data_IF_693168418280
#
_entry.id   IF_693168418280
#
_cell.length_a   1.000
_cell.length_b   1.000
_cell.length_c   1.000
_cell.angle_alpha   90.00
_cell.angle_beta   90.00
_cell.angle_gamma   90.00
#
_symmetry.space_group_name_H-M   'P 1'
#
loop_
_entity.id
_entity.type
_entity.pdbx_description
1 polymer ?
#
# COMPACT_ATOMS: atom_id res chain seq x y z
N UNK A 1 2.12 19.91 -12.28
CA UNK A 1 0.49 19.88 -12.50
C UNK A 1 -0.04 17.89 -12.37
N UNK A 2 -0.38 17.82 -11.58
CA UNK A 2 -0.85 16.61 -11.66
C UNK A 2 -2.23 16.66 -12.47
N UNK A 3 -2.41 15.87 -13.19
CA UNK A 3 -3.64 16.04 -14.35
C UNK A 3 -4.45 14.60 -13.33
N UNK A 4 -5.29 15.25 -13.53
CA UNK A 4 -6.51 13.85 -12.84
C UNK A 4 -6.80 13.18 -14.12
N UNK A 5 -6.86 12.17 -14.19
CA UNK A 5 -7.36 11.20 -15.21
C UNK A 5 -8.87 10.98 -14.82
N UNK A 6 -9.82 11.18 -15.82
CA UNK A 6 -11.14 10.77 -15.96
C UNK A 6 -11.30 9.57 -16.86
N UNK A 7 -12.12 8.66 -16.12
CA UNK A 7 -12.66 7.49 -16.85
C UNK A 7 -13.25 7.76 -17.75
N UNK A 8 -13.72 8.89 -18.26
CA UNK A 8 -14.44 9.22 -18.99
C UNK A 8 -14.02 9.61 -20.61
N UNK A 9 -12.77 10.57 -20.11
CA UNK A 9 -12.54 11.13 -21.12
C UNK A 9 -10.61 10.69 -21.26
N UNK A 10 -10.60 10.10 -22.03
CA UNK A 10 -9.27 9.37 -22.62
C UNK A 10 -7.86 10.48 -22.95
N UNK A 11 -8.58 11.29 -23.50
CA UNK A 11 -7.29 12.78 -23.24
C UNK A 11 -7.00 13.42 -22.04
N UNK A 12 -7.53 12.70 -21.25
CA UNK A 12 -6.71 12.54 -19.87
C UNK A 12 -5.72 12.27 -19.36
N UNK A 13 -5.65 10.76 -20.28
CA UNK A 13 -4.61 9.99 -19.65
C UNK A 13 -3.14 9.70 -20.37
N UNK A 14 -2.11 9.95 -19.54
CA UNK A 14 -0.94 10.18 -20.01
C UNK A 14 -0.65 9.44 -20.70
N UNK A 15 0.68 9.53 -21.74
CA UNK A 15 1.29 9.13 -22.39
C UNK A 15 1.93 7.70 -22.19
N UNK A 16 2.14 6.98 -21.02
CA UNK A 16 2.29 6.25 -20.79
C UNK A 16 1.61 5.34 -20.69
N UNK A 17 0.13 5.55 -19.56
CA UNK A 17 -0.93 4.69 -19.48
C UNK A 17 -1.75 4.22 -21.07
N UNK A 18 -1.45 5.65 -22.00
CA UNK A 18 -1.95 5.07 -23.49
C UNK A 18 -1.17 4.54 -24.43
N UNK A 19 0.24 4.10 -24.26
CA UNK A 19 1.13 3.75 -24.58
C UNK A 19 0.84 1.82 -24.10
N UNK A 20 0.77 1.82 -22.82
CA UNK A 20 0.27 0.14 -22.19
C UNK A 20 -1.14 -0.26 -22.62
N UNK A 21 -2.19 0.90 -22.99
CA UNK A 21 -3.91 0.40 -23.01
C UNK A 21 -3.48 0.20 -24.69
N UNK A 22 -2.76 1.24 -25.81
CA UNK A 22 -2.45 0.64 -26.82
C UNK A 22 -1.73 -0.79 -27.52
N UNK A 23 -0.89 -1.33 -26.47
CA UNK A 23 -0.61 -2.70 -26.23
C UNK A 23 -0.95 -3.86 -25.91
N UNK A 24 -1.96 -3.42 -25.24
CA UNK A 24 -3.14 -4.85 -24.64
C UNK A 24 -4.84 -4.51 -25.43
N UNK A 25 -4.32 -3.46 -26.56
CA UNK A 25 -5.80 -3.14 -27.64
C UNK A 25 -6.69 -4.48 -28.40
N UNK A 26 -5.86 -5.26 -28.21
CA UNK A 26 -6.65 -6.74 -28.88
C UNK A 26 -7.07 -7.53 -28.01
N UNK A 27 -6.53 -7.56 -26.97
CA UNK A 27 -6.57 -8.30 -25.82
C UNK A 27 -8.19 -8.14 -24.84
N UNK A 28 -8.09 -6.44 -25.18
CA UNK A 28 -9.51 -5.77 -24.78
C UNK A 28 -10.39 -5.89 -25.56
N UNK A 29 -10.49 -6.02 -26.79
CA UNK A 29 -11.03 -6.26 -27.87
C UNK A 29 -11.44 -7.34 -27.85
N UNK A 30 -11.08 -8.40 -27.73
CA UNK A 30 -11.42 -9.82 -28.19
C UNK A 30 -12.39 -10.59 -26.64
N UNK A 31 -12.01 -9.95 -25.25
CA UNK A 31 -12.23 -9.79 -24.11
C UNK A 31 -13.92 -9.37 -23.79
N UNK A 32 -14.00 -8.25 -24.33
CA UNK A 32 -15.26 -7.41 -24.81
C UNK A 32 -15.81 -8.04 -25.74
N UNK A 33 -15.87 -8.35 -26.66
CA UNK A 33 -16.59 -8.81 -27.51
C UNK A 33 -17.06 -9.96 -27.55
N UNK A 34 -16.60 -11.04 -26.81
CA UNK A 34 -16.86 -12.38 -26.39
C UNK A 34 -17.73 -12.60 -25.29
N UNK A 35 -17.59 -11.15 -23.82
CA UNK A 35 -18.20 -11.23 -23.01
C UNK A 35 -19.42 -10.55 -23.43
N UNK A 36 -19.56 -9.91 -24.31
CA UNK A 36 -21.12 -8.98 -25.04
C UNK A 36 -21.56 -9.88 -25.88
N UNK A 37 -20.98 -10.67 -26.75
CA UNK A 37 -21.92 -12.15 -27.28
C UNK A 37 -22.44 -13.10 -26.21
N UNK A 38 -21.73 -13.66 -25.52
CA UNK A 38 -22.17 -14.30 -24.11
C UNK A 38 -23.67 -13.72 -23.52
N UNK A 39 -23.12 -12.51 -23.47
CA UNK A 39 -24.31 -11.88 -22.36
C UNK A 39 -26.03 -11.69 -23.16
N UNK A 40 -25.43 -11.68 -24.58
CA UNK A 40 -26.71 -11.71 -25.27
C UNK A 40 -27.08 -13.11 -25.79
N UNK A 41 -26.71 -14.06 -26.10
CA UNK A 41 -26.74 -15.28 -26.60
C UNK A 41 -27.46 -15.98 -24.83
N UNK A 42 -27.35 -15.59 -23.90
CA UNK A 42 -27.92 -15.86 -22.59
C UNK A 42 -29.26 -14.77 -22.36
N UNK A 43 -29.41 -13.81 -22.96
CA UNK A 43 -30.32 -13.37 -22.27
C UNK A 43 -31.53 -13.76 -23.43
N UNK A 44 -31.23 -14.18 -24.79
CA UNK A 44 -31.76 -14.73 -25.38
C UNK A 44 -32.42 -16.27 -25.49
N UNK A 45 -31.81 -16.50 -24.37
CA UNK A 45 -32.24 -18.09 -23.53
C UNK A 45 -33.41 -18.39 -22.98
N UNK A 46 -34.47 -19.08 -23.78
CA UNK A 46 -35.75 -19.04 -23.01
C UNK A 46 -35.59 -20.38 -22.13
N UNK A 47 -34.69 -20.05 -20.64
CA UNK A 47 -34.16 -20.61 -19.75
C UNK A 47 -33.12 -20.41 -19.13
N UNK A 48 -32.56 -20.79 -17.88
CA UNK A 48 -32.08 -20.46 -17.11
C UNK A 48 -30.59 -21.52 -17.75
N UNK A 49 -29.29 -20.46 -18.15
CA UNK A 49 -28.25 -20.96 -19.01
C UNK A 49 -27.01 -20.72 -18.43
N UNK A 50 -26.12 -21.86 -18.09
CA UNK A 50 -25.06 -21.21 -17.33
C UNK A 50 -24.02 -20.23 -17.54
N UNK A 51 -23.24 -19.16 -16.99
CA UNK A 51 -22.01 -18.46 -17.77
C UNK A 51 -21.08 -19.35 -18.14
N UNK A 52 -20.98 -19.04 -19.67
CA UNK A 52 -20.09 -19.63 -20.63
C UNK A 52 -18.88 -18.96 -19.93
N UNK A 53 -17.79 -19.60 -20.12
CA UNK A 53 -16.65 -18.92 -19.35
C UNK A 53 -15.70 -18.29 -20.52
N UNK A 54 -15.57 -17.22 -20.80
CA UNK A 54 -14.73 -16.12 -21.42
C UNK A 54 -12.86 -17.07 -21.62
N UNK A 55 -12.47 -17.08 -22.74
CA UNK A 55 -11.50 -17.18 -22.78
C UNK A 55 -10.87 -16.53 -22.32
N UNK A 56 -10.61 -15.56 -22.74
CA UNK A 56 -9.43 -14.18 -22.62
C UNK A 56 -9.64 -14.00 -20.97
N UNK A 57 -10.66 -14.17 -20.48
CA UNK A 57 -10.97 -13.55 -19.07
C UNK A 57 -9.93 -13.18 -17.92
N UNK A 58 -9.17 -14.59 -18.34
CA UNK A 58 -7.20 -14.46 -17.08
C UNK A 58 -6.65 -13.49 -17.10
N UNK A 59 -6.50 -13.40 -18.88
CA UNK A 59 -5.43 -12.51 -19.51
C UNK A 59 -6.09 -10.84 -19.17
N UNK A 60 -7.06 -10.58 -19.71
CA UNK A 60 -7.85 -9.57 -19.57
C UNK A 60 -7.95 -8.59 -18.13
N UNK A 61 -8.34 -9.82 -17.02
CA UNK A 61 -8.55 -9.48 -15.22
C UNK A 61 -6.46 -9.13 -15.09
N UNK A 62 -5.47 -9.83 -15.00
CA UNK A 62 -3.89 -9.47 -15.08
C UNK A 62 -3.79 -8.21 -16.15
N UNK A 63 -4.61 -7.63 -16.75
CA UNK A 63 -3.64 -6.58 -17.84
C UNK A 63 -4.72 -5.44 -17.33
N UNK A 64 -6.09 -5.66 -17.02
CA UNK A 64 -6.52 -4.69 -16.28
C UNK A 64 -5.90 -4.19 -14.99
N UNK A 65 -5.22 -5.53 -14.37
CA UNK A 65 -4.68 -4.85 -13.36
C UNK A 65 -3.62 -4.41 -12.93
N UNK A 66 -2.42 -5.42 -14.27
CA UNK A 66 -1.02 -4.19 -13.97
C UNK A 66 -1.55 -2.73 -14.87
N UNK A 67 -2.56 -2.55 -15.88
CA UNK A 67 -3.00 -1.01 -15.81
C UNK A 67 -3.14 -0.33 -14.26
N UNK A 68 -3.86 -0.94 -13.57
CA UNK A 68 -4.02 -0.66 -12.45
C UNK A 68 -2.89 -0.35 -11.10
N UNK A 69 -2.02 -1.13 -11.41
CA UNK A 69 -0.79 -1.50 -10.02
C UNK A 69 0.73 -0.66 -10.48
N UNK A 70 1.12 -0.85 -9.20
CA UNK A 70 2.44 0.02 -9.04
C UNK A 70 3.31 -1.25 -8.54
N UNK A 71 4.39 -0.66 -9.07
CA UNK A 71 5.55 -1.91 -8.99
C UNK A 71 5.82 -2.30 -7.53
N UNK A 72 5.87 -0.93 -6.73
CA UNK A 72 6.36 -1.32 -5.41
C UNK A 72 4.87 -1.62 -4.38
N UNK A 73 3.93 -1.74 -4.85
CA UNK A 73 3.34 -2.98 -4.13
C UNK A 73 2.95 -3.80 -4.99
N UNK A 74 3.01 -4.14 -6.04
CA UNK A 74 3.80 -5.77 -6.26
C UNK A 74 4.61 -6.29 -5.72
N UNK A 75 5.81 -5.43 -5.79
CA UNK A 75 6.93 -5.94 -5.24
C UNK A 75 6.99 -6.54 -3.21
N UNK A 76 5.88 -5.60 -3.01
CA UNK A 76 5.31 -5.63 -1.33
C UNK A 76 4.86 -6.90 -0.91
N UNK A 77 3.94 -7.26 -2.41
CA UNK A 77 2.91 -8.43 -2.32
C UNK A 77 3.51 -9.86 -2.91
N UNK A 78 4.39 -9.86 -3.55
CA UNK A 78 5.21 -11.01 -3.69
C UNK A 78 6.81 -11.25 -2.65
N UNK A 79 7.50 -10.39 -2.46
CA UNK A 79 8.14 -10.47 -1.45
C UNK A 79 8.17 -10.13 -0.05
N UNK A 80 6.52 -9.43 0.47
CA UNK A 80 6.67 -8.79 1.73
C UNK A 80 7.04 -7.72 2.12
N UNK A 81 7.07 -7.15 3.18
CA UNK A 81 7.56 -5.70 3.29
C UNK A 81 9.18 -6.06 4.09
N UNK A 82 10.27 -5.22 3.60
CA UNK A 82 10.94 -5.44 3.97
C UNK A 82 11.75 -3.99 4.50
N UNK A 83 12.70 -4.21 5.68
CA UNK A 83 13.04 -2.96 6.08
C UNK A 83 14.27 -2.28 5.43
N UNK A 84 14.13 -0.73 5.58
CA UNK A 84 15.16 0.65 5.51
C UNK A 84 16.45 0.25 5.33
N UNK A 85 17.16 0.11 4.48
CA UNK A 85 18.39 0.15 4.75
C UNK A 85 18.92 0.92 3.47
N UNK A 86 20.39 1.05 3.48
CA UNK A 86 21.20 1.78 2.56
C UNK A 86 21.27 0.84 1.23
N UNK A 87 20.98 -0.82 1.50
CA UNK A 87 21.20 -1.33 -0.10
C UNK A 87 20.21 -1.41 -0.43
N UNK A 88 18.87 -1.61 0.44
CA UNK A 88 17.45 -1.29 -0.21
C UNK A 88 17.10 -0.23 -0.60
N UNK A 89 17.76 1.03 -0.55
CA UNK A 89 17.53 2.08 -0.84
C UNK A 89 18.17 2.61 -2.03
N UNK A 90 19.53 2.15 -2.10
CA UNK A 90 20.14 1.96 -3.66
C UNK A 90 19.13 0.99 -4.42
N UNK A 91 18.93 -0.32 -4.39
CA UNK A 91 17.92 -0.92 -5.05
C UNK A 91 17.29 -0.21 -5.86
N UNK A 92 16.05 0.41 -4.92
CA UNK A 92 14.87 1.06 -5.42
C UNK A 92 15.23 2.60 -6.38
N UNK A 93 16.45 3.27 -5.67
CA UNK A 93 17.15 3.96 -6.85
C UNK A 93 17.44 3.88 -8.17
N UNK A 94 18.01 2.36 -8.19
CA UNK A 94 18.54 2.05 -9.38
C UNK A 94 17.41 1.34 -10.28
N UNK A 95 16.25 0.92 -9.74
CA UNK A 95 14.94 0.76 -10.34
C UNK A 95 14.61 2.05 -10.96
N UNK A 96 14.58 3.06 -10.71
CA UNK A 96 13.90 3.83 -10.91
C UNK A 96 15.18 4.68 -12.42
N UNK A 97 16.15 4.31 -12.18
CA UNK A 97 17.07 4.50 -12.88
C UNK A 97 16.95 3.89 -14.15
N UNK A 98 16.68 2.28 -13.81
CA UNK A 98 15.93 1.47 -14.90
C UNK A 98 14.47 1.97 -15.26
N UNK A 99 13.86 2.56 -14.89
CA UNK A 99 12.56 2.87 -15.45
C UNK A 99 12.41 4.40 -16.15
N UNK A 100 14.10 4.48 -16.64
CA UNK A 100 13.98 6.39 -16.60
C UNK A 100 13.53 7.15 -16.36
N UNK A 101 12.64 7.35 -15.40
CA UNK A 101 12.54 8.13 -14.37
C UNK A 101 13.38 9.09 -13.17
N UNK A 102 14.84 8.11 -12.95
CA UNK A 102 15.47 9.14 -12.84
C UNK A 102 16.97 9.09 -13.76
N UNK A 103 18.24 10.25 -13.39
CA UNK A 103 19.50 9.77 -14.00
C UNK A 103 20.23 8.93 -12.88
N UNK A 104 21.08 8.43 -13.45
CA UNK A 104 22.29 7.71 -12.53
C UNK A 104 22.83 8.76 -11.65
N UNK A 105 22.82 10.24 -12.35
CA UNK A 105 23.49 11.53 -11.36
C UNK A 105 22.20 11.67 -10.34
N UNK A 106 21.34 11.92 -10.87
CA UNK A 106 20.11 11.97 -9.77
C UNK A 106 20.00 10.78 -8.61
N UNK A 107 20.34 9.95 -8.99
CA UNK A 107 20.22 8.52 -8.19
C UNK A 107 21.45 8.43 -7.26
N UNK A 108 23.07 9.10 -7.69
CA UNK A 108 23.96 8.62 -6.78
C UNK A 108 23.69 10.16 -6.15
N UNK A 109 23.19 11.15 -6.16
CA UNK A 109 22.81 12.09 -5.10
C UNK A 109 22.00 12.27 -4.23
N UNK A 110 20.64 11.83 -4.87
CA UNK A 110 19.72 10.94 -3.93
C UNK A 110 20.48 9.94 -2.74
N UNK A 111 21.33 8.99 -3.10
CA UNK A 111 21.76 8.39 -2.30
C UNK A 111 22.86 9.12 -1.35
N UNK A 112 23.75 9.81 -1.63
CA UNK A 112 24.59 10.12 -0.82
C UNK A 112 24.04 11.17 -0.16
N UNK A 113 22.81 12.24 0.06
CA UNK A 113 22.39 13.15 0.66
C UNK A 113 21.31 12.29 1.84
N UNK A 114 21.31 10.56 1.40
CA UNK A 114 20.00 10.04 2.40
C UNK A 114 20.83 10.67 4.10
N UNK A 115 19.80 11.03 4.87
CA UNK A 115 19.46 11.10 6.01
C UNK A 115 20.54 9.62 6.78
N UNK A 116 20.04 8.89 6.45
CA UNK A 116 20.56 7.15 6.59
C UNK A 116 22.51 7.11 6.69
N UNK A 117 23.03 7.84 6.08
CA UNK A 117 24.49 8.09 6.57
C UNK A 117 24.96 8.80 8.01
N UNK A 118 23.79 9.67 8.33
CA UNK A 118 24.29 10.19 9.52
C UNK A 118 24.03 9.63 10.85
N UNK A 119 24.49 9.39 11.60
CA UNK A 119 24.93 8.58 12.98
C UNK A 119 23.63 8.76 13.68
N UNK A 120 23.10 10.26 14.10
CA UNK A 120 21.83 10.87 14.29
C UNK A 120 20.88 10.19 14.31
N UNK A 121 20.84 9.90 12.99
CA UNK A 121 19.28 9.70 11.95
C UNK A 121 19.13 8.08 12.17
N UNK A 122 20.14 7.15 11.68
CA UNK A 122 20.51 5.76 11.60
C UNK A 122 19.84 5.08 12.75
N UNK A 123 19.60 5.34 14.06
CA UNK A 123 18.62 4.35 15.16
C UNK A 123 16.96 4.52 14.55
N UNK A 124 16.87 6.09 14.08
CA UNK A 124 15.57 6.01 13.85
C UNK A 124 15.00 5.08 12.35
N UNK A 125 15.64 5.08 11.34
CA UNK A 125 15.30 4.60 10.39
C UNK A 125 15.97 3.33 9.80
N UNK A 126 17.72 3.41 10.12
CA UNK A 126 17.84 2.17 9.37
C UNK A 126 17.17 0.46 10.13
N UNK A 127 17.55 -0.24 9.15
CA UNK A 127 16.76 -1.56 9.56
C UNK A 127 15.39 -1.72 10.19
N UNK A 128 14.29 -0.52 10.05
CA UNK A 128 13.46 -0.40 10.43
C UNK A 128 12.24 -0.18 9.33
N UNK A 129 10.89 -0.83 9.30
CA UNK A 129 9.85 -0.05 8.77
C UNK A 129 9.03 0.14 9.86
N UNK A 130 8.70 1.35 10.08
CA UNK A 130 7.44 2.21 10.62
C UNK A 130 6.30 2.03 10.18
N UNK A 131 5.14 2.09 11.48
CA UNK A 131 3.73 2.04 11.32
C UNK A 131 2.99 2.89 12.14
N UNK A 132 1.81 2.89 12.06
CA UNK A 132 0.99 3.68 13.46
C UNK A 132 0.03 2.65 13.63
N UNK A 133 -0.45 2.61 14.69
CA UNK A 133 -1.22 1.54 15.30
C UNK A 133 -3.19 2.22 14.77
N UNK A 134 -3.44 3.33 14.62
CA UNK A 134 -4.48 4.24 14.46
C UNK A 134 -4.18 5.01 13.21
N UNK A 135 -5.72 5.33 12.81
CA UNK A 135 -5.70 5.84 11.65
C UNK A 135 -4.62 7.80 11.70
N UNK A 136 -4.05 8.03 11.14
CA UNK A 136 -3.51 9.42 11.29
C UNK A 136 -4.06 10.29 10.19
N UNK A 137 -4.47 11.65 10.07
CA UNK A 137 -5.11 12.46 9.08
C UNK A 137 -3.92 12.92 8.24
N UNK A 138 -4.22 12.92 6.97
CA UNK A 138 -3.80 12.60 5.82
C UNK A 138 -2.42 13.89 5.86
N UNK A 139 -3.46 15.25 6.22
CA UNK A 139 -3.01 16.68 6.23
C UNK A 139 -1.85 17.17 7.70
N UNK A 140 -1.60 15.69 8.76
CA UNK A 140 -0.64 15.80 9.73
C UNK A 140 0.46 16.22 8.89
N UNK A 141 1.61 16.90 9.61
CA UNK A 141 2.66 17.29 8.86
C UNK A 141 3.50 16.67 8.75
N UNK A 142 3.26 15.44 9.60
CA UNK A 142 4.80 14.15 9.34
C UNK A 142 3.87 13.41 8.26
N UNK A 143 2.67 13.02 8.23
CA UNK A 143 2.01 12.51 7.23
C UNK A 143 1.81 13.30 5.71
N UNK A 144 1.25 14.55 5.67
CA UNK A 144 1.99 15.00 4.35
C UNK A 144 3.42 14.87 3.75
N UNK A 145 4.25 15.24 4.39
CA UNK A 145 5.63 15.13 3.97
C UNK A 145 5.97 13.61 3.68
N UNK A 146 5.53 12.30 4.01
CA UNK A 146 5.66 10.88 3.22
C UNK A 146 4.72 10.60 1.92
N UNK A 147 3.71 11.72 2.48
CA UNK A 147 2.48 11.45 1.04
C UNK A 147 3.21 11.80 -0.23
N UNK A 148 4.07 13.16 -0.18
CA UNK A 148 4.33 14.74 -0.83
C UNK A 148 5.38 14.04 -1.76
N UNK A 149 6.30 13.22 -0.75
CA UNK A 149 7.67 12.83 -1.84
C UNK A 149 7.62 11.18 -2.07
N UNK A 150 8.50 11.02 -2.70
CA UNK A 150 8.63 9.13 -2.60
C UNK A 150 9.49 8.60 -2.17
N UNK A 151 10.00 7.49 -2.06
CA UNK A 151 11.33 7.01 -1.32
C UNK A 151 11.43 7.10 0.39
N UNK A 152 10.36 7.98 0.92
CA UNK A 152 9.95 8.25 2.46
C UNK A 152 11.21 9.01 2.68
N UNK A 153 11.13 9.37 4.03
CA UNK A 153 12.43 9.92 4.63
C UNK A 153 13.52 9.35 4.87
N UNK A 154 13.92 8.07 4.12
CA UNK A 154 15.47 7.99 3.63
C UNK A 154 15.62 9.02 2.22
N UNK A 155 15.10 9.18 1.55
CA UNK A 155 14.85 10.00 0.92
C UNK A 155 15.10 11.35 0.68
N UNK A 156 14.16 12.46 1.45
CA UNK A 156 13.63 13.43 0.82
C UNK A 156 14.03 14.14 2.46
N UNK A 157 14.34 13.47 3.69
CA UNK A 157 14.67 14.70 4.71
C UNK A 157 15.98 14.70 4.63
N UNK A 158 15.57 15.72 5.28
CA UNK A 158 17.18 16.85 4.86
C UNK A 158 17.69 16.93 3.68
N UNK A 159 17.28 16.61 2.80
CA UNK A 159 17.74 16.96 1.17
C UNK A 159 17.64 18.70 1.04
N UNK A 160 18.58 19.49 0.71
CA UNK A 160 18.70 19.97 0.62
C UNK A 160 18.78 20.96 -0.81
N UNK A 161 19.24 19.82 -1.85
CA UNK A 161 18.94 20.35 -2.93
C UNK A 161 17.65 20.34 -3.53
N UNK A 162 16.80 21.94 -3.48
CA UNK A 162 15.50 22.19 -4.42
C UNK A 162 15.13 21.40 -5.58
N UNK A 163 16.02 20.79 -6.87
CA UNK A 163 15.49 20.32 -7.78
C UNK A 163 15.69 18.95 -7.83
N UNK A 164 16.54 18.12 -6.94
CA UNK A 164 15.95 17.08 -6.46
C UNK A 164 14.87 16.76 -5.71
N UNK A 165 14.58 17.19 -4.36
CA UNK A 165 13.13 17.76 -3.89
C UNK A 165 11.84 17.61 -4.94
N UNK A 166 12.18 18.43 -5.54
CA UNK A 166 10.87 18.53 -7.13
C UNK A 166 11.30 17.25 -7.59
N UNK A 167 11.96 16.33 -7.49
CA UNK A 167 12.14 15.48 -8.26
C UNK A 167 11.19 14.40 -7.83
N UNK A 168 11.93 14.09 -6.54
CA UNK A 168 11.12 13.51 -5.63
C UNK A 168 9.78 13.34 -5.41
N UNK A 169 9.43 14.63 -5.35
CA UNK A 169 7.64 15.34 -5.64
C UNK A 169 7.07 14.63 -6.41
N UNK A 170 7.74 14.59 -7.21
CA UNK A 170 7.12 14.44 -9.07
C UNK A 170 6.93 13.32 -9.48
N UNK A 171 7.15 12.12 -8.94
CA UNK A 171 7.25 10.28 -9.10
C UNK A 171 5.93 10.23 -8.26
N UNK A 172 5.62 8.63 -8.42
CA UNK A 172 5.37 7.85 -7.47
C UNK A 172 3.70 8.25 -7.21
N UNK A 173 3.15 7.41 -6.17
CA UNK A 173 1.51 7.32 -6.01
C UNK A 173 1.46 6.93 -4.52
N UNK A 174 1.01 7.88 -4.12
CA UNK A 174 1.14 7.93 -2.17
C UNK A 174 0.34 6.35 -1.77
N UNK A 175 0.56 5.37 -1.16
CA UNK A 175 -0.41 4.05 -0.73
C UNK A 175 -0.41 4.28 0.87
N UNK A 176 -1.65 3.89 1.36
CA UNK A 176 -1.73 3.83 2.94
C UNK A 176 -2.09 1.98 2.68
N UNK A 177 -1.16 1.46 3.08
CA UNK A 177 -0.89 -0.15 3.23
C UNK A 177 -2.17 -0.45 4.76
N UNK A 178 -2.91 -1.09 5.05
CA UNK A 178 -3.80 -1.84 6.29
C UNK A 178 -2.94 -3.27 6.69
N UNK A 179 -1.67 -3.75 7.08
CA UNK A 179 -0.94 -4.60 7.62
C UNK A 179 -1.11 -5.30 8.94
N UNK A 180 -1.19 -6.44 9.32
CA UNK A 180 -1.19 -6.95 10.57
C UNK A 180 0.53 -7.48 11.27
N UNK A 181 0.71 -7.34 12.05
CA UNK A 181 1.93 -7.23 13.00
C UNK A 181 1.58 -8.38 14.13
N UNK A 182 2.00 -9.33 14.42
CA UNK A 182 2.33 -10.07 15.16
C UNK A 182 3.25 -9.29 16.38
N UNK A 183 2.30 -8.67 17.69
CA UNK A 183 2.79 -8.32 18.89
C UNK A 183 4.23 -8.91 19.26
N UNK A 184 4.24 -10.12 19.20
CA UNK A 184 5.39 -11.06 19.86
C UNK A 184 6.66 -10.45 18.96
N UNK A 185 6.48 -9.91 17.56
CA UNK A 185 8.06 -9.68 16.53
C UNK A 185 8.28 -7.78 16.99
N UNK A 186 7.05 -7.78 17.62
CA UNK A 186 7.55 -6.24 18.12
C UNK A 186 8.17 -5.67 19.78
N UNK A 187 9.05 -4.69 19.88
CA UNK A 187 9.37 -4.15 21.27
C UNK A 187 8.00 -3.23 21.94
N UNK A 188 7.29 -3.43 21.38
CA UNK A 188 6.02 -2.12 21.44
C UNK A 188 4.78 -2.87 22.28
N UNK A 189 5.07 -4.20 22.67
CA UNK A 189 3.87 -4.50 23.08
C UNK A 189 3.17 -4.18 24.53
N UNK A 190 3.84 -3.24 25.25
CA UNK A 190 3.32 -2.31 26.54
C UNK A 190 2.34 -1.61 25.44
N UNK A 191 2.91 -0.87 24.76
CA UNK A 191 1.87 0.19 24.13
C UNK A 191 0.62 -0.51 23.31
N UNK A 192 0.58 -1.76 22.74
CA UNK A 192 -0.20 -2.56 22.14
C UNK A 192 -1.31 -3.26 23.26
N UNK A 193 -1.09 -3.52 24.66
CA UNK A 193 -1.44 -3.48 25.71
C UNK A 193 -2.27 -2.39 26.04
N UNK A 194 -1.73 -1.27 26.49
CA UNK A 194 -2.60 -0.09 26.43
C UNK A 194 -3.58 0.22 25.41
N UNK A 195 -3.64 0.43 24.23
CA UNK A 195 -4.31 0.13 23.27
C UNK A 195 -5.46 -0.65 23.20
N UNK A 196 -5.52 -1.81 23.44
CA UNK A 196 -6.57 -2.96 23.93
C UNK A 196 -7.26 -2.65 25.35
N UNK A 197 -6.56 -2.17 26.60
CA UNK A 197 -7.42 -1.55 27.71
C UNK A 197 -8.35 -0.63 27.13
N UNK A 198 -7.26 0.61 26.28
CA UNK A 198 -8.50 1.66 25.66
C UNK A 198 -9.59 1.17 24.96
N UNK A 199 -9.48 0.20 24.19
CA UNK A 199 -10.59 -0.39 23.19
C UNK A 199 -11.31 -0.69 23.93
N UNK A 200 -10.92 -1.82 24.80
CA UNK A 200 -12.21 -2.64 26.01
C UNK A 200 -12.84 -1.17 27.21
N UNK A 201 -12.07 -0.22 27.20
CA UNK A 201 -12.85 0.52 27.97
C UNK A 201 -13.64 1.44 27.64
N UNK A 202 -14.10 2.01 26.29
CA UNK A 202 -15.04 3.01 25.42
C UNK A 202 -16.14 1.92 25.40
N UNK A 203 -15.88 0.38 25.31
CA UNK A 203 -17.27 -0.11 25.51
C UNK A 203 -18.02 -0.35 26.45
N UNK A 204 -17.34 -0.38 28.10
CA UNK A 204 -18.44 0.21 28.83
C UNK A 204 -18.22 2.15 29.69
N UNK A 205 -18.21 2.37 28.21
CA UNK A 205 -18.35 4.29 28.31
C UNK A 205 -17.62 5.29 29.29
N UNK A 206 -16.40 4.32 29.14
CA UNK A 206 -14.97 5.34 29.54
C UNK A 206 -14.61 6.16 28.42
N UNK A 207 -13.68 6.75 29.24
CA UNK A 207 -12.81 7.63 27.69
C UNK A 207 -11.70 7.89 27.50
N UNK A 208 -11.19 6.60 27.42
CA UNK A 208 -9.39 6.83 27.30
C UNK A 208 -8.83 7.71 26.42
N UNK A 209 -7.42 8.06 26.56
CA UNK A 209 -6.77 9.18 25.82
C UNK A 209 -6.98 7.80 24.27
N UNK A 210 -6.49 8.58 22.87
CA UNK A 210 -6.91 7.44 21.85
C UNK A 210 -5.84 6.49 21.71
N UNK A 211 -4.63 5.84 22.70
CA UNK A 211 -4.51 4.73 22.69
C UNK A 211 -3.73 4.34 21.38
N UNK A 212 -3.31 5.79 20.37
CA UNK A 212 -2.50 4.83 19.34
C UNK A 212 -0.88 4.88 19.57
N UNK A 213 -0.33 4.23 18.94
CA UNK A 213 0.89 4.11 18.86
C UNK A 213 1.65 3.63 17.78
N UNK A 214 3.32 4.66 17.65
CA UNK A 214 4.08 4.35 16.24
C UNK A 214 4.85 3.36 17.02
N UNK A 215 5.34 2.40 16.19
CA UNK A 215 5.88 0.68 16.48
C UNK A 215 6.61 0.83 14.87
N UNK A 216 7.56 0.08 14.96
CA UNK A 216 8.85 -0.14 14.16
C UNK A 216 8.98 -1.51 14.32
N UNK A 217 9.51 -2.34 13.12
CA UNK A 217 9.83 -4.12 12.99
C UNK A 217 11.01 -3.60 12.05
N UNK A 218 12.19 -4.57 12.67
CA UNK A 218 13.57 -4.78 12.08
C UNK A 218 13.46 -6.47 11.39
N UNK A 219 11.85 -6.95 11.19
CA UNK A 219 12.08 -8.50 10.84
C UNK A 219 11.24 -7.88 9.53
N UNK A 220 11.56 -8.57 8.58
CA UNK A 220 10.86 -8.79 7.14
C UNK A 220 9.56 -9.46 7.77
N UNK A 221 8.27 -8.55 7.06
CA UNK A 221 6.77 -8.86 7.20
C UNK A 221 7.01 -9.90 5.66
N UNK A 222 6.78 -10.77 5.74
CA UNK A 222 6.56 -12.05 4.91
C UNK A 222 5.43 -12.04 4.31
N UNK A 223 4.93 -12.84 2.92
CA UNK A 223 3.55 -12.30 2.39
C UNK A 223 2.70 -12.73 3.25
N UNK A 224 1.69 -12.39 3.97
CA UNK A 224 1.07 -13.28 5.05
C UNK A 224 0.13 -14.25 4.30
N UNK A 225 -0.27 -15.26 4.88
CA UNK A 225 -1.19 -15.67 3.91
C UNK A 225 -2.48 -15.77 3.28
N UNK A 226 -3.26 -15.12 4.39
CA UNK A 226 -4.49 -14.85 4.80
C UNK A 226 -4.74 -13.47 4.90
N UNK A 227 -4.81 -12.10 5.26
CA UNK A 227 -5.08 -10.84 5.32
C UNK A 227 -4.54 -10.03 4.29
N UNK A 228 -5.80 -9.75 3.65
CA UNK A 228 -5.41 -8.62 2.40
C UNK A 228 -5.01 -7.71 2.33
N UNK A 229 -3.87 -7.29 2.23
CA UNK A 229 -3.55 -5.93 1.91
C UNK A 229 -4.62 -5.28 1.40
N UNK A 230 -5.11 -4.53 2.20
CA UNK A 230 -6.17 -3.32 1.50
C UNK A 230 -5.26 -2.25 1.35
N UNK A 231 -4.92 -2.28 0.36
CA UNK A 231 -3.80 -1.10 -0.42
C UNK A 231 -5.45 0.02 -0.55
N UNK A 232 -5.33 1.29 -0.22
CA UNK A 232 -6.52 2.29 0.06
C UNK A 232 -5.72 3.35 -0.40
N UNK A 233 -5.82 3.77 -2.28
CA UNK A 233 -5.77 4.83 -2.54
C UNK A 233 -6.68 6.20 -2.32
N UNK A 234 -5.79 7.12 -2.05
CA UNK A 234 -6.13 8.45 -1.76
C UNK A 234 -6.64 9.45 -3.01
N UNK A 235 -7.73 10.05 -2.83
CA UNK A 235 -8.18 10.78 -3.70
C UNK A 235 -8.00 12.26 -2.90
N UNK A 236 -7.54 13.16 -3.58
CA UNK A 236 -7.45 14.22 -3.17
C UNK A 236 -9.02 15.51 -1.91
N UNK A 237 -9.82 14.83 -1.93
CA UNK A 237 -11.33 15.17 -1.71
C UNK A 237 -11.95 14.75 -0.68
N UNK A 238 -11.61 13.25 -0.18
CA UNK A 238 -12.37 12.77 1.07
C UNK A 238 -12.29 13.35 2.06
N UNK A 239 -12.83 13.36 2.95
CA UNK A 239 -12.78 13.72 4.69
C UNK A 239 -13.09 12.11 4.86
N UNK A 240 -12.43 11.71 5.43
CA UNK A 240 -12.40 10.18 6.28
C UNK A 240 -13.30 10.06 8.18
N UNK A 241 -14.74 10.63 7.09
CA UNK A 241 -15.94 10.97 8.38
C UNK A 241 -16.67 9.38 8.09
N UNK A 242 -16.90 8.45 9.16
CA UNK A 242 -17.55 7.31 9.10
C UNK A 242 -16.97 6.32 8.37
N UNK A 243 -16.37 5.33 8.80
CA UNK A 243 -15.90 4.03 8.72
C UNK A 243 -16.29 3.62 9.91
N UNK A 244 -16.94 3.54 10.88
CA UNK A 244 -17.14 2.51 12.36
C UNK A 244 -17.47 1.34 11.25
N UNK A 245 -16.63 0.68 11.13
CA UNK A 245 -16.70 -0.88 10.69
C UNK A 245 -16.32 -1.53 12.20
N UNK A 246 -16.86 -1.70 12.88
CA UNK A 246 -16.80 -3.24 13.94
C UNK A 246 -15.67 -3.51 13.84
N UNK A 247 -14.47 -4.00 14.71
CA UNK A 247 -13.60 -4.95 14.85
C UNK A 247 -14.74 -6.00 15.32
N UNK A 248 -15.19 -6.66 14.06
CA UNK A 248 -15.51 -8.11 14.84
C UNK A 248 -13.95 -9.36 14.97
N UNK A 249 -13.66 -9.08 15.99
CA UNK A 249 -12.58 -10.05 16.63
C UNK A 249 -14.03 -11.52 16.74
N UNK A 250 -13.08 -11.99 15.58
CA UNK A 250 -13.58 -13.73 15.85
C UNK A 250 -12.66 -15.01 16.50
N UNK A 251 -13.87 -14.94 17.60
CA UNK A 251 -13.54 -15.77 18.52
C UNK A 251 -14.09 -17.13 17.99
N UNK A 252 -13.73 -17.92 17.30
CA UNK A 252 -14.78 -19.12 17.49
C UNK A 252 -14.26 -19.91 18.28
N UNK A 253 -14.86 -20.46 19.23
CA UNK A 253 -14.63 -21.63 20.57
C UNK A 253 -15.15 -22.52 19.21
N UNK A 254 -14.80 -23.80 19.29
CA UNK A 254 -15.18 -25.33 19.50
C UNK A 254 -14.30 -26.19 20.70
N UNK A 255 -15.23 -26.19 21.67
CA UNK A 255 -14.48 -26.97 22.52
C UNK A 255 -13.95 -28.35 22.10
N UNK A 256 -12.53 -28.95 22.54
CA UNK A 256 -12.62 -30.21 22.94
C UNK A 256 -10.93 -30.17 22.77
N UNK A 257 -10.27 -29.91 23.90
CA UNK A 257 -8.85 -30.31 24.53
C UNK A 257 -7.91 -30.60 23.46
N UNK A 258 -7.08 -29.23 23.54
CA UNK A 258 -5.77 -29.05 23.40
C UNK A 258 -5.34 -27.66 23.39
N UNK A 259 -4.28 -27.35 24.15
CA UNK A 259 -3.28 -26.02 24.34
C UNK A 259 -2.97 -25.97 23.17
N UNK A 260 -3.65 -24.78 22.61
CA UNK A 260 -2.96 -23.90 21.69
C UNK A 260 -2.97 -22.43 21.53
N UNK A 261 -1.68 -22.39 21.35
CA UNK A 261 -1.38 -20.36 21.54
C UNK A 261 -1.91 -19.50 20.37
N UNK A 262 -2.90 -18.39 21.46
CA UNK A 262 -3.44 -17.34 20.55
C UNK A 262 -2.30 -16.60 20.58
N UNK A 263 -2.60 -15.96 18.95
CA UNK A 263 -1.61 -15.18 18.41
C UNK A 263 -2.87 -14.05 18.45
N UNK A 264 -2.15 -12.92 19.07
CA UNK A 264 -2.99 -11.50 19.39
C UNK A 264 -2.34 -10.77 18.02
N UNK A 265 -3.45 -10.45 17.03
CA UNK A 265 -2.72 -9.65 15.53
C UNK A 265 -2.92 -8.30 15.85
N UNK A 266 -2.37 -7.21 15.60
CA UNK A 266 -3.19 -5.71 15.72
C UNK A 266 -2.77 -5.61 14.51
N UNK A 267 -3.75 -4.69 14.04
CA UNK A 267 -4.09 -3.80 12.54
C UNK A 267 -3.49 -2.61 12.97
N UNK A 268 -2.34 -2.33 11.36
CA UNK A 268 -1.82 -0.82 11.42
C UNK A 268 -1.67 -0.56 10.41
N UNK A 269 -1.62 0.72 9.97
CA UNK A 269 -0.95 1.60 8.71
C UNK A 269 0.36 1.74 8.63
N UNK A 270 0.58 1.43 7.18
CA UNK A 270 2.04 1.78 6.90
C UNK A 270 1.96 3.27 6.09
N UNK A 271 3.03 4.21 5.86
CA UNK A 271 2.93 5.31 4.56
C UNK A 271 3.95 4.97 3.79
N UNK A 272 3.79 4.79 2.61
CA UNK A 272 4.86 4.52 1.74
C UNK A 272 5.00 6.13 0.64
#
# INVERSE_FOLDING_TARGET
MITAIDVWDTGTFDPELMVNLKAGAQLVHDYLTTDRRQFEEREAASGWTPHATNPFASDYLAFAEAIGRDDEVRIIRENGIYSGTLDTLRQRLDAQVAAGLFTAADAEALHAASPCHHREQQPGRLGKFWMTSGPILTDDGGVELLLGNWGGESTYFWLEDERLEKLVASIGRPRILEIAVPVASTNHWYSAGKAVVAAYARTIGCRPDRGAFDLSQRRRLDPLPYLPFVVRTKRRSQRWHKATRTITCTLSGAGASNVSTGRDTVRSQVYL
#
